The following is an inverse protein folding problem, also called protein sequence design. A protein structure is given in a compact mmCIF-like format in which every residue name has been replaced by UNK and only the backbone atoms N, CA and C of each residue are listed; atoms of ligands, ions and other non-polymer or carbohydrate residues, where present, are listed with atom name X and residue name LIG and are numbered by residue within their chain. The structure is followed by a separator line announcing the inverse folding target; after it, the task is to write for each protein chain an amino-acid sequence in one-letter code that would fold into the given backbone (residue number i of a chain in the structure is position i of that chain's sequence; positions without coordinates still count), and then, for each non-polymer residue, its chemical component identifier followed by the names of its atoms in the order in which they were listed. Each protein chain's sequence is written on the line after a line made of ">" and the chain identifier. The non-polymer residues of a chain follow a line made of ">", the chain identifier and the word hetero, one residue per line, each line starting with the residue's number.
data_IF_832128102430
#
_entry.id   IF_832128102430
#
_cell.length_a   1.000
_cell.length_b   1.000
_cell.length_c   1.000
_cell.angle_alpha   90.00
_cell.angle_beta   90.00
_cell.angle_gamma   90.00
#
_symmetry.space_group_name_H-M   'P 1'
#
loop_
_entity.id
_entity.type
_entity.pdbx_description
1 polymer ?
#
# COMPACT_ATOMS: atom_id res chain seq x y z
N UNK A 1 -39.71 -0.63 49.32
CA UNK A 1 -40.67 -2.20 49.75
C UNK A 1 -42.12 -2.27 49.31
N UNK A 2 -42.22 -3.20 49.46
CA UNK A 2 -41.77 -4.94 48.83
C UNK A 2 -42.98 -4.82 47.97
N UNK A 3 -42.34 -5.63 46.85
CA UNK A 3 -42.24 -7.43 46.33
C UNK A 3 -43.58 -7.64 45.25
N UNK A 4 -43.54 -8.55 44.32
CA UNK A 4 -44.18 -9.70 44.14
C UNK A 4 -42.87 -10.23 43.31
N UNK A 5 -42.04 -11.32 43.40
CA UNK A 5 -41.28 -11.82 42.76
C UNK A 5 -41.83 -13.45 42.59
N UNK A 6 -41.36 -14.32 42.23
CA UNK A 6 -41.30 -15.54 41.57
C UNK A 6 -42.71 -16.22 40.75
N UNK A 7 -42.34 -16.86 39.82
CA UNK A 7 -41.73 -17.60 39.05
C UNK A 7 -42.89 -18.95 38.41
N UNK A 8 -42.81 -19.37 37.36
CA UNK A 8 -41.30 -19.92 36.43
C UNK A 8 -42.31 -20.67 35.39
N UNK A 9 -41.43 -20.95 34.13
CA UNK A 9 -41.06 -21.80 33.43
C UNK A 9 -40.22 -21.69 32.32
N UNK A 10 -39.07 -22.04 32.09
CA UNK A 10 -38.47 -22.38 31.03
C UNK A 10 -38.51 -23.36 29.76
N UNK A 11 -38.40 -22.78 28.36
CA UNK A 11 -38.10 -24.15 27.35
C UNK A 11 -38.33 -23.24 26.37
N UNK A 12 -37.47 -23.21 25.40
CA UNK A 12 -36.47 -24.11 24.53
C UNK A 12 -36.60 -23.62 23.49
N UNK A 13 -35.46 -23.37 22.78
CA UNK A 13 -35.11 -23.57 21.60
C UNK A 13 -35.62 -23.42 20.35
N UNK A 14 -34.76 -22.55 19.19
CA UNK A 14 -35.55 -22.33 17.80
C UNK A 14 -34.71 -21.21 16.80
N UNK A 15 -33.42 -21.66 16.38
CA UNK A 15 -32.28 -20.97 15.68
C UNK A 15 -33.33 -21.35 14.45
N UNK A 16 -33.49 -20.38 13.55
CA UNK A 16 -33.57 -20.18 11.68
C UNK A 16 -32.21 -19.87 11.46
N UNK A 17 -30.98 -20.53 11.00
CA UNK A 17 -31.19 -21.03 9.18
C UNK A 17 -30.27 -20.15 8.59
N UNK A 18 -28.93 -20.25 8.57
CA UNK A 18 -28.06 -20.24 7.41
C UNK A 18 -27.23 -21.29 6.93
N UNK A 19 -28.38 -21.37 5.83
CA UNK A 19 -27.82 -22.66 4.95
C UNK A 19 -27.54 -22.58 3.91
N UNK A 20 -26.40 -23.08 3.36
CA UNK A 20 -25.84 -23.03 1.58
C UNK A 20 -24.80 -21.74 1.96
N UNK A 21 -23.42 -21.82 1.45
CA UNK A 21 -22.86 -23.25 0.90
C UNK A 21 -21.36 -23.62 1.84
N UNK A 22 -21.34 -24.27 2.52
CA UNK A 22 -20.11 -25.53 2.61
C UNK A 22 -20.03 -26.63 1.89
N UNK A 23 -19.69 -26.51 0.88
CA UNK A 23 -19.06 -27.39 -0.07
C UNK A 23 -17.83 -29.26 0.84
N UNK A 24 -18.49 -30.30 1.22
CA UNK A 24 -17.42 -30.71 1.86
C UNK A 24 -16.44 -31.44 0.66
N UNK A 25 -15.21 -31.45 1.02
CA UNK A 25 -14.29 -32.16 0.47
C UNK A 25 -14.72 -33.33 -0.53
N UNK A 26 -14.44 -33.06 -1.88
CA UNK A 26 -14.38 -34.83 -2.09
C UNK A 26 -13.73 -35.99 -1.75
N UNK A 27 -13.82 -37.34 -1.66
CA UNK A 27 -13.05 -38.25 -0.84
C UNK A 27 -11.73 -38.28 -1.75
N UNK A 28 -11.03 -37.99 -2.78
CA UNK A 28 -10.21 -37.60 -3.28
C UNK A 28 -9.33 -36.65 -2.56
N UNK A 29 -10.38 -35.81 -2.41
CA UNK A 29 -9.19 -34.22 -1.82
C UNK A 29 -8.79 -34.51 -0.17
N UNK A 30 -9.90 -35.76 0.38
CA UNK A 30 -9.35 -35.81 1.56
C UNK A 30 -7.87 -36.91 1.94
N UNK A 31 -7.61 -37.82 0.50
CA UNK A 31 -6.51 -38.58 0.55
C UNK A 31 -5.62 -37.76 0.10
N UNK A 32 -5.46 -36.39 -0.34
CA UNK A 32 -4.12 -35.77 -0.73
C UNK A 32 -4.36 -35.29 0.44
N UNK A 33 -4.99 -34.49 1.23
CA UNK A 33 -4.82 -33.81 2.67
C UNK A 33 -4.09 -34.68 3.47
N UNK A 34 -4.09 -36.05 3.40
CA UNK A 34 -4.33 -37.07 4.43
C UNK A 34 -2.22 -37.71 3.91
N UNK A 35 -2.09 -37.82 2.53
CA UNK A 35 -0.80 -37.52 2.41
C UNK A 35 0.19 -36.57 2.59
N UNK A 36 -0.29 -35.36 2.34
CA UNK A 36 0.24 -34.41 2.59
C UNK A 36 0.69 -34.08 4.16
N UNK A 37 0.23 -34.38 5.25
CA UNK A 37 0.01 -35.14 6.11
C UNK A 37 1.30 -35.77 6.61
N UNK A 38 0.81 -36.93 6.48
CA UNK A 38 1.90 -38.02 6.51
C UNK A 38 3.25 -37.79 6.05
N UNK A 39 3.29 -36.70 4.89
CA UNK A 39 5.02 -36.38 4.58
C UNK A 39 5.49 -35.09 5.45
N UNK A 40 4.85 -34.52 5.97
CA UNK A 40 4.86 -33.60 6.89
C UNK A 40 5.37 -34.14 8.22
N UNK A 41 5.08 -35.18 8.85
CA UNK A 41 5.23 -35.86 9.69
C UNK A 41 6.61 -36.72 9.69
N UNK A 42 7.14 -37.49 8.40
CA UNK A 42 7.93 -37.84 8.04
C UNK A 42 9.00 -36.66 7.81
N UNK A 43 8.87 -35.64 7.54
CA UNK A 43 9.99 -34.71 7.31
C UNK A 43 10.21 -34.31 8.66
N UNK A 44 9.18 -34.23 9.40
CA UNK A 44 9.25 -33.78 11.37
C UNK A 44 10.16 -34.82 11.33
N UNK A 45 9.69 -35.94 11.86
CA UNK A 45 10.26 -37.08 12.40
C UNK A 45 12.25 -37.20 12.16
N UNK A 46 12.38 -37.12 10.78
CA UNK A 46 13.63 -37.18 10.13
C UNK A 46 14.51 -35.66 10.70
N UNK A 47 13.86 -35.03 11.21
CA UNK A 47 14.64 -33.37 11.59
C UNK A 47 15.00 -33.86 13.56
N UNK A 48 14.18 -35.09 14.25
CA UNK A 48 14.56 -34.90 15.72
C UNK A 48 15.59 -35.86 16.46
N UNK A 49 16.54 -36.50 15.50
CA UNK A 49 17.21 -37.76 15.64
C UNK A 49 18.78 -37.56 15.56
N UNK A 50 18.93 -36.40 16.29
CA UNK A 50 20.82 -36.15 16.59
C UNK A 50 21.00 -36.07 18.03
N UNK A 51 20.79 -36.67 18.80
CA UNK A 51 21.82 -36.83 20.28
C UNK A 51 21.96 -38.25 20.98
N UNK A 52 23.25 -38.46 21.09
CA UNK A 52 23.94 -39.45 21.74
C UNK A 52 23.49 -41.19 21.87
N UNK A 53 24.47 -41.72 21.51
CA UNK A 53 25.37 -42.60 22.51
C UNK A 53 26.92 -43.16 21.75
N UNK A 54 27.55 -43.15 23.03
CA UNK A 54 28.65 -43.26 22.44
C UNK A 54 29.18 -44.91 22.80
N UNK A 55 29.24 -45.68 21.72
CA UNK A 55 30.27 -46.84 21.76
C UNK A 55 30.10 -48.08 20.38
N UNK A 56 31.26 -47.06 19.55
CA UNK A 56 31.50 -48.42 18.76
C UNK A 56 33.22 -47.51 17.90
N UNK A 57 34.20 -48.40 19.05
CA UNK A 57 35.47 -48.44 18.29
C UNK A 57 35.66 -49.12 16.74
N UNK A 58 36.54 -48.12 16.13
CA UNK A 58 37.84 -48.96 15.24
C UNK A 58 37.60 -49.53 13.99
N UNK A 59 37.27 -48.83 12.77
CA UNK A 59 37.91 -48.93 11.67
C UNK A 59 38.00 -48.53 10.86
N UNK A 60 38.83 -47.48 10.03
CA UNK A 60 39.48 -47.34 8.80
C UNK A 60 39.38 -45.54 8.98
N UNK A 61 40.45 -44.93 9.08
CA UNK A 61 41.24 -43.59 8.59
C UNK A 61 41.13 -43.91 7.35
N UNK A 62 40.58 -43.33 6.11
CA UNK A 62 40.66 -42.84 5.10
C UNK A 62 39.61 -42.38 4.51
N UNK A 63 39.29 -41.76 4.75
CA UNK A 63 37.91 -41.23 4.17
C UNK A 63 37.12 -39.86 4.82
N UNK A 64 37.71 -38.80 5.28
CA UNK A 64 37.14 -37.75 5.82
C UNK A 64 37.76 -36.61 5.63
N UNK A 65 39.30 -36.60 4.70
CA UNK A 65 39.45 -35.75 4.33
C UNK A 65 39.29 -34.89 2.73
N UNK A 66 38.28 -35.24 2.52
CA UNK A 66 37.57 -34.68 0.46
C UNK A 66 36.54 -34.45 0.89
N UNK A 67 36.06 -34.64 2.09
CA UNK A 67 34.58 -33.70 2.03
C UNK A 67 34.62 -32.55 2.74
N UNK A 68 35.60 -32.52 3.24
CA UNK A 68 35.43 -31.13 4.42
C UNK A 68 36.22 -29.85 2.96
N UNK A 69 36.60 -30.33 2.50
CA UNK A 69 37.35 -29.45 0.75
C UNK A 69 36.60 -28.69 0.33
N UNK A 70 35.31 -29.63 0.20
CA UNK A 70 34.27 -28.81 -0.97
C UNK A 70 32.98 -28.15 -0.15
N UNK A 71 33.22 -28.99 1.48
CA UNK A 71 32.04 -27.73 1.69
C UNK A 71 32.54 -26.12 2.17
N UNK A 72 33.62 -26.08 2.41
CA UNK A 72 34.63 -25.00 2.92
C UNK A 72 34.36 -24.43 0.92
N UNK A 73 34.41 -24.82 0.31
CA UNK A 73 34.60 -24.20 -1.12
C UNK A 73 32.87 -23.77 -1.48
N UNK A 74 31.43 -24.19 -1.50
CA UNK A 74 30.34 -24.06 -1.21
C UNK A 74 29.66 -22.98 -0.44
N UNK A 75 30.51 -23.08 0.78
CA UNK A 75 30.02 -22.02 1.92
C UNK A 75 30.27 -20.84 1.41
N UNK A 76 31.90 -20.23 0.86
CA UNK A 76 32.13 -19.21 0.56
C UNK A 76 31.39 -18.56 -0.81
N UNK A 77 31.24 -19.27 -1.63
CA UNK A 77 30.40 -18.84 -2.77
C UNK A 77 28.95 -19.02 -2.74
N UNK A 78 27.82 -19.22 -1.74
CA UNK A 78 27.14 -18.98 -1.32
C UNK A 78 26.78 -17.63 -0.52
N UNK A 79 28.24 -17.24 0.19
CA UNK A 79 28.19 -16.14 0.99
C UNK A 79 28.32 -14.89 0.00
N UNK A 80 29.60 -15.21 -1.36
CA UNK A 80 29.70 -14.15 -2.31
C UNK A 80 28.80 -14.10 -3.25
N UNK A 81 27.19 -15.38 -3.20
CA UNK A 81 26.33 -14.74 -4.08
C UNK A 81 25.11 -14.20 -3.71
N UNK A 82 25.03 -14.36 -2.03
CA UNK A 82 23.98 -13.83 -1.04
C UNK A 82 24.85 -12.29 -1.61
N UNK A 83 25.83 -11.89 -1.19
CA UNK A 83 26.23 -10.73 -0.87
C UNK A 83 26.13 -9.94 -2.30
N UNK A 84 26.41 -10.26 -3.54
CA UNK A 84 26.35 -9.86 -4.61
C UNK A 84 24.07 -9.68 -4.89
N UNK A 85 23.76 -9.73 -4.13
CA UNK A 85 22.36 -9.60 -4.59
C UNK A 85 21.69 -8.65 -3.38
N UNK A 86 22.77 -7.74 -2.30
CA UNK A 86 21.80 -6.76 -0.90
C UNK A 86 22.98 -6.24 -0.93
N UNK A 87 24.02 -5.32 -2.21
CA UNK A 87 24.35 -4.20 -2.15
C UNK A 87 23.39 -3.30 -2.97
N UNK A 88 22.76 -2.83 -3.30
CA UNK A 88 22.07 -2.15 -3.17
C UNK A 88 22.95 -1.06 -2.93
N UNK A 89 23.92 -0.41 -3.61
CA UNK A 89 24.73 1.01 -3.45
C UNK A 89 23.84 1.87 -2.86
N UNK A 90 24.77 2.15 -1.86
CA UNK A 90 24.20 3.55 -1.17
C UNK A 90 24.43 4.38 -2.24
N UNK A 91 23.93 4.84 -3.25
CA UNK A 91 23.24 5.79 -3.41
C UNK A 91 22.92 7.16 -2.09
N UNK A 92 24.06 7.53 -1.73
CA UNK A 92 23.45 8.68 -0.95
C UNK A 92 23.03 9.45 -1.64
N UNK A 93 21.94 10.28 -1.59
CA UNK A 93 21.06 11.31 -1.82
C UNK A 93 22.27 11.86 -2.66
N UNK A 94 22.42 12.81 -4.01
CA UNK A 94 23.06 13.87 -4.01
C UNK A 94 22.21 14.74 -3.61
N UNK A 95 23.21 15.88 -2.64
CA UNK A 95 22.40 17.15 -2.01
C UNK A 95 21.04 17.39 -2.37
N UNK A 96 20.44 17.00 -1.48
CA UNK A 96 18.73 17.23 -2.14
C UNK A 96 18.26 18.70 -2.38
N UNK A 97 17.38 19.11 -3.01
CA UNK A 97 17.12 20.88 -3.60
C UNK A 97 16.68 21.24 -2.06
N UNK A 98 17.47 22.41 -1.99
CA UNK A 98 17.48 23.67 -0.66
C UNK A 98 16.11 23.23 -0.24
N UNK A 99 14.76 23.59 -0.74
CA UNK A 99 13.60 23.47 -0.39
C UNK A 99 13.32 21.85 0.28
N UNK A 100 13.61 21.17 -0.13
CA UNK A 100 13.35 19.61 0.53
C UNK A 100 14.18 19.55 1.87
N UNK A 101 13.24 19.30 2.86
CA UNK A 101 13.72 18.85 3.80
C UNK A 101 12.87 17.81 4.74
N UNK A 102 14.15 16.99 5.37
CA UNK A 102 13.57 15.87 6.36
C UNK A 102 12.24 16.24 6.86
N UNK A 103 11.17 15.69 6.91
CA UNK A 103 9.45 15.62 7.41
C UNK A 103 8.81 15.13 6.18
N UNK A 104 7.44 15.46 6.19
CA UNK A 104 6.71 15.86 4.78
C UNK A 104 6.28 17.15 4.25
N UNK A 105 6.85 16.40 2.54
CA UNK A 105 6.98 17.52 1.72
C UNK A 105 5.80 17.88 1.11
N UNK A 106 5.61 19.23 0.86
CA UNK A 106 4.19 19.85 0.07
C UNK A 106 4.74 20.99 -0.93
N UNK A 107 3.93 21.65 -1.26
CA UNK A 107 3.73 22.81 -1.81
C UNK A 107 4.78 22.60 -3.39
N UNK A 108 6.01 23.93 -3.21
CA UNK A 108 7.09 23.82 -3.90
C UNK A 108 8.14 22.87 -3.53
N UNK A 109 8.43 22.17 -2.57
CA UNK A 109 9.15 21.61 -2.67
C UNK A 109 8.75 20.08 -2.92
N UNK A 110 7.50 19.76 -2.78
CA UNK A 110 7.25 18.32 -3.51
C UNK A 110 7.36 18.48 -4.98
N UNK A 111 7.18 19.48 -6.15
CA UNK A 111 7.42 19.48 -7.40
C UNK A 111 9.07 19.73 -7.36
N UNK A 112 9.99 19.97 -6.14
CA UNK A 112 11.20 20.44 -6.26
C UNK A 112 11.90 18.92 -6.89
N UNK A 113 11.21 17.99 -5.78
CA UNK A 113 11.59 16.38 -5.42
C UNK A 113 11.10 15.73 -6.16
N UNK A 114 10.10 15.62 -6.88
CA UNK A 114 9.48 15.36 -8.30
C UNK A 114 10.68 15.95 -9.32
N UNK A 115 11.07 17.23 -9.73
CA UNK A 115 11.96 17.20 -10.73
C UNK A 115 13.18 16.95 -10.57
N UNK A 116 13.85 16.72 -9.49
CA UNK A 116 15.33 15.94 -9.12
C UNK A 116 15.35 14.67 -9.13
N UNK A 117 14.22 14.10 -8.82
CA UNK A 117 13.60 12.40 -9.21
C UNK A 117 14.12 12.35 -10.61
N UNK A 118 13.35 13.47 -11.57
CA UNK A 118 13.32 13.05 -13.10
C UNK A 118 14.76 13.28 -13.68
N UNK A 119 15.51 14.13 -13.16
CA UNK A 119 16.57 14.39 -13.57
C UNK A 119 17.89 13.71 -12.84
N UNK A 120 18.17 12.95 -12.11
CA UNK A 120 18.67 12.07 -11.64
C UNK A 120 18.26 10.67 -12.39
N UNK A 121 17.21 10.20 -12.77
CA UNK A 121 16.99 8.51 -13.28
C UNK A 121 16.16 7.96 -12.07
N UNK A 122 15.58 8.23 -11.05
CA UNK A 122 15.15 7.30 -9.81
C UNK A 122 13.39 7.70 -9.72
N UNK A 123 12.54 7.07 -9.18
CA UNK A 123 11.39 6.72 -9.02
C UNK A 123 10.87 6.50 -7.53
N UNK A 124 10.34 7.50 -6.94
CA UNK A 124 9.98 7.40 -5.19
C UNK A 124 9.13 6.14 -5.10
N UNK A 125 9.44 5.33 -4.39
CA UNK A 125 8.47 4.39 -3.64
C UNK A 125 6.84 4.95 -3.45
N UNK A 126 5.84 4.53 -3.66
CA UNK A 126 4.58 4.47 -3.25
C UNK A 126 3.96 3.15 -2.13
N UNK A 127 4.19 3.52 -1.05
CA UNK A 127 3.72 2.43 -0.18
C UNK A 127 2.53 2.67 0.45
N UNK A 128 1.56 1.90 0.27
CA UNK A 128 0.13 1.59 0.73
C UNK A 128 0.02 0.89 2.59
N UNK A 129 -0.24 1.77 3.55
CA UNK A 129 -0.13 2.11 4.10
C UNK A 129 -1.50 1.49 5.35
N UNK A 130 -1.86 1.19 6.40
CA UNK A 130 -2.76 0.57 7.40
C UNK A 130 -3.15 0.49 8.91
N UNK A 131 -1.58 0.83 9.59
CA UNK A 131 -1.28 1.19 10.49
C UNK A 131 0.08 1.73 10.97
N UNK A 132 0.46 2.07 12.01
CA UNK A 132 1.14 3.14 12.55
C UNK A 132 2.89 1.66 12.62
N UNK A 133 2.58 0.59 12.41
CA UNK A 133 3.23 -0.48 12.00
C UNK A 133 4.32 -0.68 10.52
N UNK A 134 2.95 0.04 9.46
CA UNK A 134 3.17 -0.47 8.12
C UNK A 134 4.31 1.53 8.14
N UNK A 135 3.32 2.23 7.93
CA UNK A 135 3.97 3.73 8.26
C UNK A 135 5.53 3.68 8.69
N UNK A 136 6.18 3.01 9.91
CA UNK A 136 6.95 2.87 10.43
C UNK A 136 8.11 1.71 9.48
N UNK A 137 7.76 0.97 9.14
CA UNK A 137 8.90 -0.12 7.88
C UNK A 137 8.84 0.79 6.87
N UNK A 138 8.07 1.27 6.64
CA UNK A 138 8.79 2.53 4.92
C UNK A 138 9.80 3.03 4.75
N UNK A 139 10.80 3.08 5.82
CA UNK A 139 11.91 3.80 6.28
C UNK A 139 13.34 3.31 5.65
N UNK A 140 13.36 1.82 5.32
CA UNK A 140 14.41 1.02 5.39
C UNK A 140 15.46 1.17 4.17
N UNK A 141 15.00 1.83 3.29
CA UNK A 141 15.16 2.45 1.97
C UNK A 141 16.46 3.53 1.98
N UNK A 142 16.46 4.50 3.19
CA UNK A 142 17.27 5.55 3.37
C UNK A 142 17.20 6.97 2.29
N UNK A 143 16.14 6.67 1.46
CA UNK A 143 15.27 7.83 0.33
C UNK A 143 14.31 8.62 0.45
N UNK A 144 14.24 9.47 -0.46
CA UNK A 144 12.71 9.91 -0.19
C UNK A 144 11.44 8.50 -0.28
N UNK A 145 10.44 8.86 0.48
CA UNK A 145 9.38 7.46 0.27
C UNK A 145 7.95 8.57 -0.02
N UNK A 146 6.83 7.89 -0.52
CA UNK A 146 5.45 8.48 -0.60
C UNK A 146 4.87 7.14 0.50
N UNK A 147 4.09 7.71 1.57
CA UNK A 147 3.31 6.98 2.64
C UNK A 147 1.59 7.12 1.99
N UNK A 148 1.49 6.37 1.43
CA UNK A 148 -0.14 6.35 0.68
C UNK A 148 -0.93 5.74 1.39
N UNK A 149 -2.39 6.45 1.40
CA UNK A 149 -3.31 6.10 2.55
C UNK A 149 -4.69 5.61 1.23
N UNK A 150 -5.14 4.91 0.85
CA UNK A 150 -6.44 3.76 0.09
C UNK A 150 -7.63 4.44 1.38
N UNK A 151 -9.10 5.03 0.58
CA UNK A 151 -10.09 4.76 1.47
C UNK A 151 -10.08 3.55 2.53
N UNK A 152 -10.03 2.43 2.18
CA UNK A 152 -9.72 1.45 2.69
C UNK A 152 -9.04 0.82 3.97
N UNK A 153 -8.08 1.51 3.60
CA UNK A 153 -6.56 1.84 4.37
C UNK A 153 -6.90 2.91 6.20
N UNK A 154 -7.43 3.93 5.58
CA UNK A 154 -8.14 4.77 6.37
C UNK A 154 -9.41 4.33 7.11
N UNK A 155 -10.22 3.53 6.59
CA UNK A 155 -10.83 2.45 7.60
C UNK A 155 -10.34 1.88 8.75
N UNK A 156 -9.55 0.84 7.81
CA UNK A 156 -8.66 0.19 9.29
C UNK A 156 -8.09 0.64 9.64
N UNK A 157 -7.62 1.99 9.74
CA UNK A 157 -6.55 2.45 11.10
C UNK A 157 -7.72 3.47 12.11
N UNK A 158 -8.90 3.74 11.37
CA UNK A 158 -10.10 4.18 12.25
C UNK A 158 -10.66 2.62 13.06
N UNK A 159 -10.49 1.72 12.62
CA UNK A 159 -10.97 0.62 13.85
C UNK A 159 -11.95 0.33 12.60
N UNK A 160 -12.35 -1.04 11.72
CA UNK A 160 -13.32 -2.17 10.89
C UNK A 160 -14.53 -1.58 11.59
N UNK A 161 -14.87 -1.43 13.16
CA UNK A 161 -16.37 -1.19 13.67
C UNK A 161 -16.54 -0.18 13.86
N UNK A 162 -15.36 0.71 13.59
CA UNK A 162 -16.19 2.31 13.66
C UNK A 162 -17.41 2.49 12.32
N UNK A 163 -18.55 3.48 12.83
CA UNK A 163 -19.64 3.90 11.37
C UNK A 163 -18.53 4.16 10.77
N UNK A 164 -18.58 3.96 9.55
CA UNK A 164 -18.17 4.58 8.31
C UNK A 164 -19.86 5.05 7.16
N UNK A 165 -21.09 5.10 7.63
CA UNK A 165 -21.63 6.18 7.01
C UNK A 165 -21.17 7.59 6.80
N UNK A 166 -21.51 7.68 5.42
CA UNK A 166 -20.87 8.90 5.47
C UNK A 166 -19.20 9.00 4.60
N UNK A 167 -18.49 8.27 4.78
CA UNK A 167 -16.71 8.01 5.01
C UNK A 167 -15.90 8.57 6.05
N UNK A 168 -17.42 8.45 7.24
CA UNK A 168 -16.86 9.45 8.50
C UNK A 168 -15.39 8.30 8.93
N UNK A 169 -15.66 7.47 8.95
CA UNK A 169 -14.49 6.68 9.73
C UNK A 169 -13.26 6.46 8.61
N UNK A 170 -13.64 6.35 7.39
CA UNK A 170 -12.25 6.28 6.25
C UNK A 170 -11.35 7.89 6.39
N UNK A 171 -12.07 9.26 6.12
CA UNK A 171 -11.75 10.36 6.37
C UNK A 171 -11.03 10.08 7.51
N UNK A 172 -11.89 10.33 8.81
CA UNK A 172 -10.90 10.39 10.29
C UNK A 172 -9.88 9.14 10.79
N UNK A 173 -9.79 8.57 10.04
CA UNK A 173 -8.93 7.52 9.87
C UNK A 173 -7.76 7.84 9.22
N UNK A 174 -7.50 8.17 7.74
CA UNK A 174 -6.73 8.71 6.60
C UNK A 174 -6.13 10.13 7.92
N UNK A 175 -7.00 10.96 8.25
CA UNK A 175 -6.91 12.26 9.00
C UNK A 175 -5.34 11.70 10.36
N UNK A 176 -6.03 10.60 11.08
CA UNK A 176 -5.37 10.00 12.35
C UNK A 176 -3.67 9.71 11.53
N UNK A 177 -4.11 8.98 10.63
CA UNK A 177 -2.66 8.33 9.62
C UNK A 177 -1.63 9.10 9.66
N UNK A 178 -2.37 10.67 8.92
CA UNK A 178 -2.03 11.59 8.07
C UNK A 178 -1.10 12.59 9.12
N UNK A 179 -1.63 12.88 10.76
CA UNK A 179 -1.01 13.14 11.73
C UNK A 179 0.27 12.75 12.46
N UNK A 180 -0.36 11.46 12.50
CA UNK A 180 1.15 10.27 12.65
C UNK A 180 2.05 10.40 12.05
N UNK A 181 2.19 10.32 10.76
CA UNK A 181 3.22 10.37 9.55
C UNK A 181 4.05 11.99 10.33
N UNK A 182 3.13 12.76 10.17
CA UNK A 182 3.79 14.43 10.38
C UNK A 182 4.01 14.30 11.68
N UNK A 183 3.90 13.31 12.42
CA UNK A 183 4.39 13.50 13.82
C UNK A 183 6.40 12.67 14.04
N UNK A 184 6.38 12.14 13.37
CA UNK A 184 7.16 10.84 13.05
C UNK A 184 8.41 11.11 12.39
N UNK A 185 7.80 11.66 11.00
CA UNK A 185 8.74 11.57 9.66
C UNK A 185 9.55 12.34 10.18
N UNK A 186 10.12 13.22 10.96
CA UNK A 186 10.77 14.10 11.28
C UNK A 186 12.29 13.05 11.73
N UNK A 187 11.63 12.65 12.52
CA UNK A 187 12.77 11.75 13.48
C UNK A 187 13.45 11.02 12.27
N UNK A 188 12.93 10.57 11.38
CA UNK A 188 13.58 9.38 10.17
C UNK A 188 14.78 10.23 9.08
N UNK A 189 14.72 11.01 9.37
CA UNK A 189 15.76 12.08 8.75
C UNK A 189 15.64 11.59 7.16
N UNK A 190 13.95 11.55 6.55
CA UNK A 190 13.84 11.58 5.04
C UNK A 190 12.80 12.25 4.94
N UNK A 191 12.83 12.92 3.20
CA UNK A 191 11.71 13.81 3.19
C UNK A 191 10.35 12.65 3.01
N UNK A 192 9.30 12.80 2.64
CA UNK A 192 8.39 11.83 3.00
C UNK A 192 7.00 12.70 2.27
N UNK A 193 6.57 12.20 1.47
CA UNK A 193 5.22 12.43 0.68
C UNK A 193 4.04 11.60 0.99
N UNK A 194 3.14 12.68 1.65
CA UNK A 194 1.76 12.17 1.92
C UNK A 194 1.13 12.03 1.14
N UNK A 195 0.36 11.02 0.68
CA UNK A 195 -0.80 10.55 -0.40
C UNK A 195 -1.85 10.08 -0.07
N UNK A 196 -2.63 10.22 -0.58
CA UNK A 196 -4.17 9.16 -1.35
C UNK A 196 -4.11 8.81 -2.61
N UNK A 197 -4.62 7.52 -2.36
CA UNK A 197 -4.59 6.71 -3.34
C UNK A 197 -6.07 6.80 -4.05
N UNK A 198 -6.41 6.00 -5.20
CA UNK A 198 -7.52 6.36 -5.66
C UNK A 198 -8.94 6.52 -5.25
N UNK A 199 -9.36 7.35 -5.56
CA UNK A 199 -10.78 7.92 -5.73
C UNK A 199 -11.42 8.10 -6.50
N UNK A 200 -12.05 6.92 -7.31
CA UNK A 200 -13.29 7.26 -7.79
C UNK A 200 -14.45 7.98 -7.57
N UNK A 201 -15.56 8.52 -8.69
CA UNK A 201 -16.78 9.16 -8.67
C UNK A 201 -17.57 8.81 -7.15
N UNK A 202 -17.49 7.85 -7.10
CA UNK A 202 -18.82 7.14 -5.76
C UNK A 202 -17.60 7.83 -4.83
N UNK A 203 -16.64 8.09 -4.41
CA UNK A 203 -15.75 8.23 -3.43
C UNK A 203 -15.51 9.76 -2.72
N UNK A 204 -15.97 10.82 -3.91
CA UNK A 204 -15.72 12.26 -3.60
C UNK A 204 -16.48 12.63 -2.65
N UNK A 205 -17.38 11.94 -1.74
CA UNK A 205 -17.46 12.12 -0.39
C UNK A 205 -16.26 12.37 0.62
N UNK A 206 -15.36 11.09 0.60
CA UNK A 206 -14.28 10.70 1.26
C UNK A 206 -12.98 11.90 0.64
N UNK A 207 -13.10 11.96 -0.51
CA UNK A 207 -11.98 13.32 -0.97
C UNK A 207 -12.82 14.50 -0.27
N UNK A 208 -13.71 15.05 -0.25
CA UNK A 208 -14.05 15.95 0.35
C UNK A 208 -13.80 16.32 1.26
N UNK A 209 -14.14 15.71 2.16
CA UNK A 209 -13.76 15.64 3.94
C UNK A 209 -12.16 15.55 3.70
N UNK A 210 -11.19 15.22 3.27
CA UNK A 210 -9.88 15.08 3.54
C UNK A 210 -9.45 16.53 2.96
N UNK A 211 -10.33 17.01 1.59
CA UNK A 211 -9.63 18.43 1.47
C UNK A 211 -10.45 19.88 2.56
N UNK A 212 -11.43 19.37 3.84
CA UNK A 212 -11.64 20.50 4.61
C UNK A 212 -10.32 19.91 6.19
N UNK A 213 -9.68 19.06 5.96
CA UNK A 213 -8.98 18.86 6.67
C UNK A 213 -7.41 19.42 6.05
N UNK A 214 -7.34 19.31 4.93
CA UNK A 214 -6.00 20.26 4.40
C UNK A 214 -5.97 21.53 5.11
N UNK A 215 -7.47 22.34 4.13
CA UNK A 215 -7.50 23.57 4.46
C UNK A 215 -7.99 23.72 5.89
N UNK A 216 -8.30 23.29 7.17
CA UNK A 216 -8.33 23.76 8.57
C UNK A 216 -6.76 23.89 8.95
N UNK A 217 -5.99 22.76 8.29
CA UNK A 217 -4.70 22.55 8.62
C UNK A 217 -3.56 23.17 8.15
N UNK A 218 -3.92 23.61 6.80
CA UNK A 218 -3.60 24.93 6.15
C UNK A 218 -3.66 26.31 6.82
N UNK A 219 -4.45 26.83 7.45
CA UNK A 219 -4.86 27.95 8.31
C UNK A 219 -4.38 28.33 9.37
N UNK A 220 -3.82 26.65 9.82
CA UNK A 220 -3.38 26.93 11.23
C UNK A 220 -1.51 26.45 10.93
N UNK A 221 -1.29 26.37 10.19
CA UNK A 221 0.33 25.61 9.80
C UNK A 221 0.71 26.01 8.92
N UNK A 222 0.20 26.72 7.98
CA UNK A 222 0.96 27.34 6.74
C UNK A 222 0.74 26.51 5.79
N UNK A 223 1.14 25.31 5.51
CA UNK A 223 0.94 24.36 4.92
C UNK A 223 -0.09 23.17 5.04
N UNK A 224 -0.25 22.38 3.67
CA UNK A 224 -1.30 21.41 3.63
C UNK A 224 -1.19 20.02 4.89
N UNK A 225 -2.14 19.00 5.57
CA UNK A 225 -1.64 18.18 5.91
C UNK A 225 -1.61 17.48 5.02
N UNK A 226 -1.44 16.79 3.82
CA UNK A 226 -1.04 15.87 2.60
C UNK A 226 -0.49 16.71 1.83
N UNK A 227 0.71 16.00 0.99
CA UNK A 227 1.26 16.15 0.08
C UNK A 227 0.62 16.24 -1.36
N UNK A 228 -0.21 15.60 -1.28
CA UNK A 228 -1.21 15.24 -2.78
C UNK A 228 -2.28 13.78 -2.40
N UNK A 229 -3.09 14.17 -3.45
CA UNK A 229 -4.17 13.72 -3.62
C UNK A 229 -4.58 12.85 -4.89
N UNK A 230 -4.82 11.79 -4.83
CA UNK A 230 -5.25 11.15 -6.46
C UNK A 230 -6.52 11.12 -6.64
N UNK A 231 -7.22 11.63 -7.79
CA UNK A 231 -8.66 11.29 -8.19
C UNK A 231 -8.32 10.49 -9.86
N UNK A 232 -9.12 8.95 -9.20
CA UNK A 232 -8.88 8.17 -10.52
C UNK A 232 -10.49 8.40 -11.06
N UNK A 233 -10.91 8.83 -11.97
CA UNK A 233 -12.41 9.26 -12.76
C UNK A 233 -12.33 8.54 -14.05
N UNK A 234 -10.99 7.51 -14.23
CA UNK A 234 -10.81 7.08 -15.72
C UNK A 234 -12.04 6.28 -16.44
N UNK A 235 -12.93 5.96 -15.52
CA UNK A 235 -13.98 4.98 -15.96
C UNK A 235 -14.87 6.31 -16.70
N UNK A 236 -14.99 7.29 -16.35
CA UNK A 236 -16.17 8.52 -16.56
C UNK A 236 -15.58 8.58 -18.18
N UNK A 237 -16.09 9.32 -19.11
CA UNK A 237 -15.79 9.98 -20.14
C UNK A 237 -14.63 10.94 -20.13
N UNK A 238 -13.44 11.00 -20.84
CA UNK A 238 -12.41 12.02 -20.63
C UNK A 238 -12.32 13.32 -20.06
N UNK A 239 -13.56 13.95 -20.51
CA UNK A 239 -14.25 15.17 -21.22
C UNK A 239 -14.24 15.47 -19.28
N UNK A 240 -15.23 14.53 -18.81
CA UNK A 240 -15.66 14.61 -17.18
C UNK A 240 -14.93 14.50 -16.29
N UNK A 241 -13.69 13.76 -16.71
CA UNK A 241 -12.94 13.16 -16.00
C UNK A 241 -11.96 14.17 -15.69
N UNK A 242 -11.73 15.41 -17.02
CA UNK A 242 -10.73 16.44 -16.67
C UNK A 242 -11.66 17.56 -16.42
N UNK A 243 -12.79 17.37 -16.54
CA UNK A 243 -13.82 18.75 -16.35
C UNK A 243 -13.57 18.99 -14.17
N UNK A 244 -14.12 17.53 -13.60
CA UNK A 244 -13.88 17.29 -12.58
C UNK A 244 -12.48 17.63 -11.56
N UNK A 245 -11.02 16.97 -12.22
CA UNK A 245 -9.98 17.31 -12.00
C UNK A 245 -9.72 18.89 -11.91
N UNK A 246 -10.27 19.30 -13.01
CA UNK A 246 -9.92 20.90 -13.08
C UNK A 246 -10.34 21.27 -11.61
N UNK A 247 -11.66 21.25 -11.72
CA UNK A 247 -12.32 21.82 -10.40
C UNK A 247 -12.01 21.76 -9.37
N UNK A 248 -11.44 20.26 -9.03
CA UNK A 248 -10.35 19.93 -7.49
C UNK A 248 -9.45 20.57 -7.43
N UNK A 249 -8.64 20.65 -8.65
CA UNK A 249 -7.17 21.43 -8.63
C UNK A 249 -7.27 22.96 -8.11
N UNK A 250 -8.16 23.57 -9.19
CA UNK A 250 -8.63 25.18 -8.20
C UNK A 250 -8.87 25.43 -7.00
N UNK A 251 -9.39 24.10 -6.65
CA UNK A 251 -9.50 23.99 -4.76
C UNK A 251 -8.29 24.28 -4.17
N UNK A 252 -7.61 23.14 -4.59
CA UNK A 252 -6.37 22.05 -4.15
C UNK A 252 -4.79 23.33 -4.09
N UNK A 253 -5.19 23.63 -5.49
CA UNK A 253 -4.22 24.97 -5.48
C UNK A 253 -4.14 26.17 -4.85
N UNK A 254 -5.05 26.62 -3.96
CA UNK A 254 -5.14 27.16 -2.86
C UNK A 254 -4.59 27.26 -1.97
N UNK A 255 -4.65 25.68 -1.24
CA UNK A 255 -3.73 25.29 0.02
C UNK A 255 -2.56 24.47 -0.52
N UNK A 256 -2.15 24.84 -1.63
CA UNK A 256 -0.69 24.13 -2.20
C UNK A 256 -0.64 22.74 -2.01
N UNK A 257 -1.60 21.58 -2.76
CA UNK A 257 -1.75 20.35 -2.91
C UNK A 257 -1.47 20.04 -4.20
N UNK A 258 -0.84 19.19 -4.29
CA UNK A 258 -0.72 18.46 -5.76
C UNK A 258 -1.52 17.66 -6.45
N UNK A 259 -2.40 17.66 -7.18
CA UNK A 259 -3.33 16.22 -7.74
C UNK A 259 -2.69 15.36 -8.19
N UNK A 260 -2.77 14.02 -8.42
CA UNK A 260 -3.04 13.18 -9.30
C UNK A 260 -3.22 12.72 -9.65
N UNK A 261 -3.64 13.11 -11.01
CA UNK A 261 -5.45 12.36 -11.90
C UNK A 261 -5.13 10.75 -12.65
N UNK A 262 -5.82 9.76 -13.02
CA UNK A 262 -5.62 8.47 -13.64
C UNK A 262 -6.71 9.14 -15.13
N UNK A 263 -5.59 8.02 -16.07
CA UNK A 263 -6.28 8.17 -17.34
C UNK A 263 -6.45 6.83 -17.96
N UNK A 264 -7.08 6.61 -19.02
CA UNK A 264 -7.74 5.03 -19.17
C UNK A 264 -7.76 3.74 -18.12
N UNK A 265 -8.62 2.79 -18.38
CA UNK A 265 -8.91 2.01 -17.82
C UNK A 265 -8.12 0.60 -17.74
N UNK A 266 -7.78 0.70 -16.34
CA UNK A 266 -7.18 -1.07 -16.07
C UNK A 266 -7.83 -2.22 -16.24
N UNK A 267 -7.42 -3.12 -17.25
CA UNK A 267 -8.20 -4.69 -17.10
C UNK A 267 -8.44 -5.18 -15.72
N UNK A 268 -9.66 -5.91 -15.93
CA UNK A 268 -9.66 -6.62 -14.10
C UNK A 268 -10.87 -5.77 -12.93
N UNK A 269 -10.58 -6.37 -11.94
CA UNK A 269 -11.53 -5.39 -11.10
C UNK A 269 -10.65 -5.12 -10.39
N UNK A 270 -10.78 -3.65 -10.20
CA UNK A 270 -10.18 -2.35 -9.37
C UNK A 270 -10.88 -1.67 -8.49
N UNK A 271 -10.45 -1.83 -6.85
CA UNK A 271 -11.24 -1.20 -5.83
C UNK A 271 -12.45 -1.37 -5.36
N UNK A 272 -12.77 -2.60 -6.35
CA UNK A 272 -14.12 -3.34 -6.22
C UNK A 272 -15.26 -2.88 -7.56
N UNK A 273 -14.23 -2.71 -8.49
CA UNK A 273 -15.21 -2.13 -9.53
C UNK A 273 -14.84 -3.11 -10.95
N UNK A 274 -15.41 -3.96 -11.62
CA UNK A 274 -14.98 -5.07 -12.65
C UNK A 274 -15.16 -4.02 -14.15
N UNK A 275 -13.86 -4.25 -14.55
CA UNK A 275 -13.61 -3.90 -15.84
C UNK A 275 -12.67 -5.23 -16.66
N UNK A 276 -13.14 -6.08 -16.58
CA UNK A 276 -13.00 -7.54 -17.40
C UNK A 276 -13.90 -7.39 -18.46
N UNK A 277 -14.54 -6.78 -19.02
CA UNK A 277 -14.96 -6.74 -20.06
C UNK A 277 -14.95 -5.46 -21.00
N UNK A 278 -13.65 -4.46 -20.43
CA UNK A 278 -13.35 -3.05 -21.19
C UNK A 278 -12.92 -3.38 -22.59
N UNK A 279 -12.76 -2.45 -23.66
CA UNK A 279 -12.12 -2.47 -24.71
C UNK A 279 -10.83 -2.96 -24.54
N UNK A 280 -9.96 -3.44 -25.37
CA UNK A 280 -8.70 -3.08 -25.78
C UNK A 280 -8.29 -1.90 -25.79
N UNK A 281 -8.45 -1.18 -26.31
CA UNK A 281 -8.54 0.05 -27.12
C UNK A 281 -8.52 1.71 -25.76
N UNK A 282 -9.00 0.78 -24.49
CA UNK A 282 -9.04 1.77 -23.40
C UNK A 282 -8.12 1.35 -22.76
N UNK A 283 -7.14 -0.02 -22.91
CA UNK A 283 -6.34 -0.12 -21.87
C UNK A 283 -4.91 0.85 -22.10
N UNK A 284 -4.94 1.16 -23.13
CA UNK A 284 -3.66 2.10 -23.80
C UNK A 284 -3.96 4.09 -23.79
N UNK A 285 -3.99 4.89 -22.72
CA UNK A 285 -3.85 6.32 -22.87
C UNK A 285 -3.22 6.51 -24.13
N UNK A 286 -3.78 7.42 -25.03
CA UNK A 286 -2.96 8.32 -26.42
C UNK A 286 -2.70 9.30 -25.92
N UNK A 287 -1.40 9.32 -26.64
CA UNK A 287 -0.51 10.69 -26.13
C UNK A 287 -1.31 12.34 -26.41
N UNK A 288 -2.23 12.00 -27.18
CA UNK A 288 -3.44 13.01 -27.19
C UNK A 288 -4.22 13.34 -26.09
N UNK A 289 -4.33 11.86 -25.33
CA UNK A 289 -5.20 12.77 -24.18
C UNK A 289 -4.32 12.86 -23.13
N UNK A 290 -2.88 12.32 -22.78
CA UNK A 290 -2.56 13.04 -22.20
C UNK A 290 -2.23 14.90 -21.95
N UNK A 291 -2.42 14.95 -23.70
CA UNK A 291 -2.06 16.39 -24.27
C UNK A 291 -2.89 17.60 -23.72
N UNK A 292 -4.25 16.85 -23.91
CA UNK A 292 -5.87 17.40 -23.46
C UNK A 292 -5.51 17.47 -22.11
N UNK A 293 -4.81 16.68 -21.22
CA UNK A 293 -4.99 16.58 -19.74
C UNK A 293 -4.08 17.86 -19.46
N UNK A 294 -2.91 17.47 -19.99
CA UNK A 294 -1.60 18.96 -19.37
C UNK A 294 -2.24 20.38 -20.22
N UNK A 295 -2.92 20.38 -21.35
CA UNK A 295 -3.37 22.19 -21.49
C UNK A 295 -4.09 22.42 -20.53
N UNK A 296 -5.33 21.33 -20.13
CA UNK A 296 -6.24 22.01 -19.17
C UNK A 296 -6.20 22.26 -17.73
N UNK A 297 -5.18 21.24 -17.20
CA UNK A 297 -4.76 21.42 -15.93
C UNK A 297 -3.71 22.69 -15.68
N UNK A 298 -2.51 22.54 -16.85
CA UNK A 298 -1.60 23.28 -16.54
C UNK A 298 -2.21 24.87 -16.32
N UNK A 299 -3.96 25.19 -17.22
CA UNK A 299 -4.15 26.96 -17.04
C UNK A 299 -4.15 26.78 -15.57
N UNK A 300 -4.78 26.01 -15.05
CA UNK A 300 -5.34 26.25 -13.66
C UNK A 300 -4.19 26.95 -12.85
N UNK A 301 -4.28 28.42 -12.82
CA UNK A 301 -3.22 28.93 -11.68
C UNK A 301 -2.65 28.57 -10.22
N UNK A 302 -1.67 28.09 -10.45
CA UNK A 302 -0.81 27.79 -8.99
C UNK A 302 -0.79 25.93 -9.21
N UNK A 303 -1.83 25.83 -9.88
CA UNK A 303 -1.83 24.11 -10.10
C UNK A 303 -0.72 23.11 -10.74
N UNK A 304 -0.77 22.36 -9.20
CA UNK A 304 0.60 21.01 -9.58
C UNK A 304 -0.48 19.79 -9.57
N UNK A 305 -0.03 18.89 -10.61
CA UNK A 305 -0.59 17.93 -10.85
C UNK A 305 0.54 16.70 -11.77
N UNK A 306 0.16 15.57 -11.21
CA UNK A 306 1.35 14.04 -12.19
C UNK A 306 -0.35 13.37 -12.86
N UNK A 307 0.27 12.51 -14.03
CA UNK A 307 -1.08 12.09 -14.42
C UNK A 307 -0.24 10.57 -14.51
N UNK A 308 -1.19 9.37 -14.03
CA UNK A 308 -1.22 7.92 -13.96
C UNK A 308 -1.95 7.74 -15.45
N UNK A 309 -1.23 7.14 -16.01
CA UNK A 309 -1.48 7.00 -17.40
C UNK A 309 -1.71 5.24 -17.51
N UNK A 310 -2.76 4.71 -18.27
CA UNK A 310 -2.69 2.67 -18.93
C UNK A 310 -1.31 2.75 -20.05
N UNK A 311 -0.82 2.14 -19.97
CA UNK A 311 0.34 1.39 -20.32
C UNK A 311 -0.09 0.43 -20.79
N UNK A 312 -0.94 -0.59 -20.42
CA UNK A 312 -0.56 -1.81 -20.12
C UNK A 312 -0.59 -1.67 -18.67
N UNK A 313 -0.28 -1.50 -17.69
CA UNK A 313 0.18 -1.74 -16.21
C UNK A 313 -1.13 -1.80 -15.36
N UNK A 314 -1.99 -2.82 -15.90
CA UNK A 314 -3.50 -3.86 -15.53
C UNK A 314 -2.98 -4.29 -14.14
N UNK A 315 -3.87 -2.86 -13.23
CA UNK A 315 -3.69 -3.36 -12.21
C UNK A 315 -5.27 -2.77 -11.38
N UNK A 316 -5.71 -3.15 -10.07
CA UNK A 316 -7.02 -3.06 -9.50
C UNK A 316 -7.07 -4.16 -8.17
#
# INVERSE_FOLDING_TARGET
>A
MPSKACAVALAGVGAYAAAQAFVAPTAPQVQEQREVRQLRQQAAASATSTTSSAAALALGAAGVAAAAAQAGKRTQRRCQVVRQATAVAEKTFTKMPASVKPGVVTGQALVDLLNYAKENEFAIPGVNVVSSSSINAAKKAGGPIMVTFSKGGGQFIAGKAADNSDDAASIAGTVAGALHVRQVAKLYGVPVILHTDHCQKAWLPWFDGLMEANEEYFEKNGEPLFSSHMLDLSEEPLEENIAICKKYLERMSKVDLLLEMELGVTGGEEDGVDNTDVDSSRLYTQPEEVWQVYETLSAVPNGKFTVAAAFGNVHG
#
